data_IF_426387356026
#
_entry.id   IF_426387356026
#
_cell.length_a   1.000
_cell.length_b   1.000
_cell.length_c   1.000
_cell.angle_alpha   90.00
_cell.angle_beta   90.00
_cell.angle_gamma   90.00
#
_symmetry.space_group_name_H-M   'P 1'
#
loop_
_entity.id
_entity.type
_entity.pdbx_description
1 polymer ?
#
# COMPACT_ATOMS: atom_id res chain seq x y z
N UNK A 1 -5.94 -3.82 3.02
CA UNK A 1 -6.88 -4.27 2.14
C UNK A 1 -6.63 -4.84 0.92
N UNK A 2 -5.05 -4.90 0.61
CA UNK A 2 -4.63 -5.27 -0.70
C UNK A 2 -5.10 -6.99 -0.34
N UNK A 3 -4.82 -7.41 0.25
CA UNK A 3 -4.95 -9.06 0.27
C UNK A 3 -6.41 -9.42 0.26
N UNK A 4 -7.20 -8.46 0.77
CA UNK A 4 -8.80 -8.69 0.37
C UNK A 4 -9.23 -8.03 -1.24
N UNK A 5 -8.29 -7.75 -2.34
CA UNK A 5 -8.54 -6.82 -3.32
C UNK A 5 -7.89 -7.69 -4.28
N UNK A 6 -6.81 -8.63 -4.10
CA UNK A 6 -6.07 -9.29 -4.94
C UNK A 6 -6.23 -11.08 -4.54
N UNK A 7 -6.21 -12.20 -5.16
CA UNK A 7 -5.59 -13.52 -4.81
C UNK A 7 -4.32 -13.53 -4.91
N UNK A 8 -3.53 -13.10 -5.30
CA UNK A 8 -1.23 -12.96 -5.87
C UNK A 8 -1.39 -11.48 -6.41
N UNK A 9 -0.23 -10.98 -6.41
CA UNK A 9 0.14 -9.99 -6.90
C UNK A 9 1.58 -9.33 -6.50
N UNK A 10 2.16 -8.55 -6.81
CA UNK A 10 3.29 -7.88 -6.48
C UNK A 10 3.33 -6.74 -5.46
N UNK A 11 2.43 -6.18 -5.41
CA UNK A 11 2.35 -5.33 -3.85
C UNK A 11 1.79 -5.95 -3.03
N UNK A 12 0.92 -7.58 -3.14
CA UNK A 12 0.92 -8.20 -2.16
C UNK A 12 1.89 -9.23 -1.32
N UNK A 13 3.42 -9.32 -2.52
CA UNK A 13 4.27 -9.29 -2.02
C UNK A 13 5.34 -8.66 -0.62
N UNK A 14 5.01 -7.46 -1.66
CA UNK A 14 5.69 -6.28 -0.18
C UNK A 14 5.22 -6.09 1.03
N UNK A 15 4.12 -6.12 0.76
CA UNK A 15 3.67 -5.97 1.74
C UNK A 15 3.78 -7.07 3.25
N UNK A 16 3.68 -8.31 2.39
CA UNK A 16 3.66 -9.27 3.46
C UNK A 16 5.58 -9.44 3.54
N UNK A 17 5.86 -8.84 2.96
CA UNK A 17 7.89 -8.84 3.71
C UNK A 17 7.67 -7.68 4.81
N UNK A 18 7.09 -6.31 4.04
CA UNK A 18 7.10 -5.78 5.36
C UNK A 18 6.53 -5.76 6.54
N UNK A 19 5.45 -6.61 6.26
CA UNK A 19 4.57 -6.83 7.62
C UNK A 19 5.44 -7.91 8.52
N UNK A 20 5.94 -9.22 7.73
CA UNK A 20 6.92 -10.13 8.32
C UNK A 20 7.84 -9.47 8.98
N UNK A 21 9.11 -8.75 8.29
CA UNK A 21 10.19 -7.36 9.45
C UNK A 21 9.82 -6.94 10.48
N UNK A 22 8.48 -5.84 9.79
CA UNK A 22 8.10 -5.50 11.52
C UNK A 22 7.72 -6.46 12.44
N UNK A 23 7.11 -7.43 12.46
CA UNK A 23 6.69 -8.64 13.53
C UNK A 23 8.01 -9.07 14.19
N UNK A 24 8.77 -9.53 13.21
CA UNK A 24 10.00 -9.92 13.38
C UNK A 24 11.05 -9.00 14.38
N UNK A 25 10.76 -8.04 14.02
CA UNK A 25 11.49 -6.78 14.73
C UNK A 25 11.07 -6.70 16.57
N UNK A 26 10.05 -7.07 16.31
CA UNK A 26 9.42 -7.05 17.64
C UNK A 26 8.78 -5.68 18.12
N UNK A 27 8.27 -5.12 17.12
CA UNK A 27 7.53 -4.21 16.94
C UNK A 27 6.12 -4.09 17.48
N UNK A 28 5.76 -4.53 18.47
CA UNK A 28 4.68 -4.69 19.29
C UNK A 28 3.27 -3.62 18.96
N UNK A 29 3.77 -2.61 18.67
CA UNK A 29 2.66 -1.76 18.38
C UNK A 29 1.84 -1.80 16.91
N UNK A 30 2.55 -2.63 16.58
CA UNK A 30 1.53 -2.52 14.68
C UNK A 30 0.15 -2.81 14.79
N UNK A 31 -0.68 -2.18 14.06
CA UNK A 31 -2.17 -2.90 13.91
C UNK A 31 -2.35 -2.92 12.23
N UNK A 32 -2.90 -4.30 12.04
CA UNK A 32 -3.43 -4.51 10.92
C UNK A 32 -4.75 -4.10 10.80
N UNK A 33 -5.08 -3.54 10.03
CA UNK A 33 -6.87 -2.96 9.53
C UNK A 33 -6.91 -3.75 8.18
N UNK A 34 -7.92 -4.89 8.64
CA UNK A 34 -8.15 -6.02 7.72
C UNK A 34 -10.05 -6.15 7.80
N UNK A 35 -10.03 -6.54 6.20
CA UNK A 35 -11.21 -6.64 5.95
C UNK A 35 -12.10 -8.09 6.15
N UNK A 36 -12.88 -8.09 6.67
CA UNK A 36 -13.71 -9.63 7.67
C UNK A 36 -13.99 -10.58 6.86
N UNK A 37 -14.00 -9.95 5.23
CA UNK A 37 -14.28 -11.25 3.72
C UNK A 37 -13.33 -12.27 4.01
N UNK A 38 -13.32 -13.51 3.40
CA UNK A 38 -12.18 -14.61 3.76
C UNK A 38 -11.23 -14.07 2.28
N UNK A 39 -10.03 -14.16 3.02
CA UNK A 39 -8.78 -13.49 2.61
C UNK A 39 -8.33 -14.58 1.41
N UNK A 40 -8.54 -14.52 0.29
CA UNK A 40 -8.21 -16.07 -0.52
C UNK A 40 -6.70 -15.39 -0.84
N UNK A 41 -6.27 -14.33 -0.84
CA UNK A 41 -4.83 -13.74 -1.03
C UNK A 41 -3.37 -15.02 -0.56
N UNK A 42 -2.72 -16.13 -1.28
CA UNK A 42 -1.52 -16.57 -0.27
C UNK A 42 -0.91 -15.93 -0.04
N UNK A 43 -0.54 -14.86 0.15
CA UNK A 43 1.03 -14.48 0.79
C UNK A 43 0.68 -14.07 2.11
N UNK A 44 -0.84 -13.28 2.56
CA UNK A 44 -1.88 -13.39 3.64
C UNK A 44 -1.43 -14.54 4.35
N UNK A 45 -2.20 -15.72 3.91
CA UNK A 45 -1.94 -16.83 4.71
C UNK A 45 -0.38 -17.31 5.48
N UNK A 46 0.26 -16.65 4.45
CA UNK A 46 1.47 -17.48 5.07
C UNK A 46 1.98 -16.10 6.15
N UNK A 47 1.39 -15.07 6.22
CA UNK A 47 1.76 -14.15 7.42
C UNK A 47 1.13 -14.92 8.43
N UNK A 48 1.52 -14.85 9.72
CA UNK A 48 1.48 -15.27 10.86
C UNK A 48 0.64 -14.22 11.51
N UNK A 49 0.08 -13.22 11.80
CA UNK A 49 0.11 -12.23 12.64
C UNK A 49 -0.87 -12.48 13.72
N UNK A 50 -0.16 -12.12 14.97
CA UNK A 50 -1.42 -12.11 16.20
C UNK A 50 -2.61 -11.82 16.09
N UNK A 51 -3.51 -12.32 16.90
CA UNK A 51 -4.70 -11.37 17.00
C UNK A 51 -4.85 -10.34 17.24
N UNK A 52 -3.97 -10.17 18.57
CA UNK A 52 -4.12 -8.81 18.91
C UNK A 52 -3.64 -7.64 17.74
N UNK A 53 -2.64 -8.02 17.12
CA UNK A 53 -2.61 -7.00 16.26
C UNK A 53 -3.40 -7.04 14.89
N UNK A 54 -4.45 -7.42 14.93
CA UNK A 54 -5.55 -7.29 13.89
C UNK A 54 -6.95 -6.60 14.54
N UNK A 55 -7.12 -5.78 13.26
CA UNK A 55 -8.36 -4.95 13.97
C UNK A 55 -8.96 -4.98 12.71
N UNK A 56 -10.71 -5.85 12.38
CA UNK A 56 -11.50 -6.22 11.82
C UNK A 56 -12.18 -5.02 11.66
N UNK A 57 -12.49 -4.03 10.50
CA UNK A 57 -13.22 -3.45 10.17
C UNK A 57 -14.24 -3.84 9.50
N UNK A 58 -15.50 -3.67 9.61
CA UNK A 58 -16.86 -3.81 9.06
C UNK A 58 -17.51 -3.09 8.06
N UNK A 59 -17.28 -3.05 6.69
CA UNK A 59 -17.84 -2.03 5.48
C UNK A 59 -18.55 -3.12 4.91
N UNK A 60 -19.89 -3.02 4.82
CA UNK A 60 -21.00 -4.40 4.56
C UNK A 60 -20.25 -4.32 3.05
N UNK A 61 -19.63 -2.91 2.23
CA UNK A 61 -19.49 -3.13 0.63
C UNK A 61 -18.30 -3.03 0.59
N UNK A 62 -17.09 -4.00 0.43
CA UNK A 62 -15.41 -3.96 -0.36
C UNK A 62 -15.50 -2.97 -1.60
N UNK A 63 -16.38 -3.22 -2.26
CA UNK A 63 -16.44 -2.00 -3.29
C UNK A 63 -16.75 -1.09 -3.44
N UNK A 64 -17.46 -0.72 -2.09
CA UNK A 64 -17.55 1.17 -1.98
C UNK A 64 -16.49 1.56 -0.80
N UNK A 65 -16.23 0.55 -0.18
CA UNK A 65 -15.47 1.31 1.01
C UNK A 65 -14.27 1.41 0.92
N UNK A 66 -13.81 0.78 0.08
CA UNK A 66 -12.50 0.45 -0.56
C UNK A 66 -12.03 1.87 -1.08
N UNK A 67 -13.06 2.83 -1.82
CA UNK A 67 -12.57 4.43 -2.07
C UNK A 67 -12.67 5.29 -0.53
N UNK A 68 -13.09 4.64 0.60
CA UNK A 68 -13.33 5.87 1.38
C UNK A 68 -12.15 5.70 2.56
N UNK A 69 -11.64 7.09 3.06
CA UNK A 69 -11.34 6.97 4.00
C UNK A 69 -11.18 6.01 5.41
N UNK A 70 -10.08 5.40 6.05
CA UNK A 70 -10.30 4.81 7.37
C UNK A 70 -10.68 5.42 8.13
N UNK A 71 -11.65 4.65 8.99
CA UNK A 71 -11.66 5.37 10.36
C UNK A 71 -11.00 4.71 11.56
N UNK A 72 -10.10 5.08 12.22
CA UNK A 72 -9.72 4.49 13.38
C UNK A 72 -9.32 5.57 14.61
N UNK A 73 -10.04 5.26 15.71
CA UNK A 73 -9.73 5.70 16.32
C UNK A 73 -8.27 5.52 17.61
N UNK A 74 -7.95 6.22 17.83
CA UNK A 74 -6.36 6.68 18.49
C UNK A 74 -6.16 7.89 19.02
N UNK A 75 -5.87 8.14 20.62
CA UNK A 75 -5.61 9.28 20.93
C UNK A 75 -4.14 9.66 21.08
N UNK A 76 -3.16 8.80 20.46
CA UNK A 76 -1.76 9.26 20.28
C UNK A 76 -1.42 9.18 19.01
N UNK A 77 -0.67 10.17 18.53
CA UNK A 77 0.33 10.11 17.05
C UNK A 77 0.25 8.77 16.73
N UNK A 78 0.10 8.42 15.22
CA UNK A 78 0.07 7.12 15.02
C UNK A 78 0.80 7.30 13.32
N UNK A 79 1.55 6.45 12.88
CA UNK A 79 1.62 6.28 10.89
C UNK A 79 0.47 5.16 10.73
N UNK A 80 -0.26 6.05 9.54
CA UNK A 80 -0.99 5.29 8.95
C UNK A 80 -0.33 5.10 7.57
N UNK A 81 0.08 3.86 7.20
CA UNK A 81 0.50 3.33 6.19
C UNK A 81 -0.52 2.53 5.43
N UNK A 82 -1.25 2.98 4.57
CA UNK A 82 -1.97 2.61 3.28
C UNK A 82 -1.49 1.42 2.20
N UNK A 83 -2.08 0.46 2.26
CA UNK A 83 -1.29 -1.08 1.13
C UNK A 83 -2.50 -0.52 0.08
N UNK A 84 -3.33 0.24 -0.15
CA UNK A 84 -3.91 0.69 -1.38
C UNK A 84 -5.01 2.45 -1.33
N UNK A 85 -3.76 2.97 -1.32
CA UNK A 85 -4.80 4.28 -2.05
C UNK A 85 -5.69 4.61 -0.83
N UNK A 86 -5.40 4.85 0.29
CA UNK A 86 -6.84 4.88 1.33
C UNK A 86 -5.84 6.09 2.76
N UNK A 87 -6.58 6.96 2.97
CA UNK A 87 -6.35 7.73 4.01
C UNK A 87 -7.09 7.47 6.01
N UNK A 88 -6.67 7.59 6.61
CA UNK A 88 -6.98 7.49 7.96
C UNK A 88 -7.19 9.04 7.69
N UNK A 89 -8.59 9.35 8.27
CA UNK A 89 -9.68 10.23 8.89
C UNK A 89 -9.25 10.87 9.94
N UNK A 90 -8.38 9.86 10.94
CA UNK A 90 -8.44 10.53 12.61
C UNK A 90 -6.80 11.98 11.94
N UNK A 91 -7.25 12.87 13.38
CA UNK A 91 -6.36 13.73 12.77
C UNK A 91 -4.68 13.68 13.43
N UNK A 92 -4.84 12.23 14.41
CA UNK A 92 -3.35 12.25 15.05
C UNK A 92 -2.75 10.74 13.77
N UNK A 93 -2.97 11.03 12.85
CA UNK A 93 -2.67 10.12 11.94
C UNK A 93 -1.91 10.37 11.04
N UNK A 94 -0.22 10.19 11.20
CA UNK A 94 0.51 10.65 9.79
C UNK A 94 0.17 9.38 8.93
N UNK A 95 -0.68 10.08 7.48
CA UNK A 95 -0.60 8.91 6.51
C UNK A 95 0.61 9.09 5.69
N UNK A 96 0.64 7.86 5.37
CA UNK A 96 2.10 7.16 4.50
C UNK A 96 1.38 6.80 3.21
N UNK A 97 1.31 6.94 1.76
CA UNK A 97 0.82 6.30 0.78
C UNK A 97 2.06 5.35 -0.21
N UNK A 98 2.29 4.40 -0.34
CA UNK A 98 3.43 4.08 -1.52
C UNK A 98 2.32 3.96 -3.17
N UNK A 99 3.08 4.28 -3.69
CA UNK A 99 2.99 4.43 -5.37
C UNK A 99 4.22 3.63 -6.08
N UNK A 100 3.48 2.25 -6.57
CA UNK A 100 4.77 1.37 -7.16
C UNK A 100 4.52 1.88 -8.65
N UNK A 101 3.55 2.42 -9.56
CA UNK A 101 3.51 2.72 -10.68
C UNK A 101 2.39 3.70 -11.34
N UNK A 102 2.77 4.30 -12.44
CA UNK A 102 1.81 5.21 -13.51
C UNK A 102 1.14 4.07 -14.29
N UNK A 103 0.76 3.04 -14.42
CA UNK A 103 0.53 2.03 -15.66
C UNK A 103 -0.91 2.55 -16.04
N UNK A 104 -2.03 3.08 -14.84
CA UNK A 104 -3.33 3.58 -15.63
C UNK A 104 -2.80 4.84 -16.05
N UNK A 105 -2.07 5.93 -15.59
CA UNK A 105 -1.92 6.76 -16.59
C UNK A 105 -1.54 6.96 -18.16
N UNK A 106 -1.03 6.01 -18.13
CA UNK A 106 0.44 5.41 -19.71
C UNK A 106 -0.75 5.09 -20.52
N UNK A 107 -1.81 3.94 -19.92
CA UNK A 107 -2.26 2.75 -20.80
C UNK A 107 -3.78 2.75 -20.65
N UNK A 108 -4.07 3.33 -19.71
CA UNK A 108 -5.41 3.29 -19.54
C UNK A 108 -6.92 4.23 -19.43
N UNK A 109 -6.21 5.27 -19.03
CA UNK A 109 -6.62 6.57 -18.77
C UNK A 109 -7.45 6.84 -20.24
N UNK A 110 -8.84 6.89 -20.31
CA UNK A 110 -9.67 7.76 -21.08
C UNK A 110 -10.20 6.13 -21.62
N UNK A 111 -9.86 4.34 -21.75
CA UNK A 111 -9.72 3.80 -22.51
C UNK A 111 -10.33 2.68 -21.62
N UNK A 112 -10.12 2.52 -20.16
CA UNK A 112 -10.76 1.69 -19.52
C UNK A 112 -11.70 1.92 -18.47
N UNK A 113 -12.86 1.51 -18.41
CA UNK A 113 -14.10 1.85 -17.24
C UNK A 113 -13.37 1.24 -16.04
N UNK A 114 -13.99 2.53 -15.30
CA UNK A 114 -13.23 2.70 -13.64
C UNK A 114 -11.67 3.20 -13.45
N UNK A 115 -10.87 3.46 -14.81
CA UNK A 115 -9.62 3.78 -14.73
C UNK A 115 -9.52 5.42 -13.95
N UNK A 116 -10.52 6.13 -14.27
CA UNK A 116 -10.79 7.38 -14.07
C UNK A 116 -10.83 7.43 -11.96
N UNK A 117 -11.84 6.61 -11.69
CA UNK A 117 -11.89 6.28 -10.11
C UNK A 117 -10.40 5.80 -9.56
N UNK A 118 -9.63 4.66 -10.05
CA UNK A 118 -8.46 4.33 -10.02
C UNK A 118 -7.69 6.00 -9.39
N UNK A 119 -7.41 6.35 -10.42
CA UNK A 119 -6.23 7.57 -10.94
C UNK A 119 -6.86 8.70 -9.81
N UNK A 120 -8.13 8.91 -9.73
CA UNK A 120 -8.52 9.76 -8.69
C UNK A 120 -8.18 9.38 -7.08
N UNK A 121 -8.07 7.97 -7.26
CA UNK A 121 -8.19 7.45 -5.83
C UNK A 121 -6.72 8.13 -5.15
N UNK A 122 -5.96 7.46 -6.45
CA UNK A 122 -4.49 7.35 -6.21
C UNK A 122 -3.60 9.14 -6.02
N UNK A 123 -4.66 9.90 -6.71
CA UNK A 123 -4.20 11.51 -6.84
C UNK A 123 -4.40 11.95 -5.44
N UNK A 124 -5.70 11.53 -4.80
CA UNK A 124 -6.02 12.30 -3.70
C UNK A 124 -5.26 11.48 -2.65
N UNK A 125 -4.82 10.28 -2.53
CA UNK A 125 -4.23 9.82 -1.82
C UNK A 125 -2.84 10.39 -1.61
N UNK A 126 -1.82 10.43 -2.40
CA UNK A 126 -0.89 11.09 -2.64
C UNK A 126 -1.18 13.11 -2.09
N UNK A 127 -1.94 13.29 -2.75
CA UNK A 127 -1.79 14.80 -1.95
C UNK A 127 -2.99 15.07 -0.49
N UNK A 128 -3.42 13.58 -0.25
CA UNK A 128 -3.80 14.27 1.28
C UNK A 128 -2.41 13.72 2.34
N UNK A 129 -1.76 12.57 1.83
CA UNK A 129 -0.84 11.99 2.57
C UNK A 129 0.10 13.05 3.05
N UNK A 130 0.71 12.62 4.33
CA UNK A 130 2.03 13.35 4.76
C UNK A 130 3.32 13.15 4.18
N UNK A 131 3.41 11.71 4.37
CA UNK A 131 4.92 11.07 3.24
C UNK A 131 3.72 10.39 1.94
N UNK A 132 4.58 10.58 1.07
CA UNK A 132 4.18 9.32 -0.28
C UNK A 132 6.04 8.64 -0.45
N UNK A 133 5.81 7.62 -0.82
CA UNK A 133 6.65 6.41 -0.74
C UNK A 133 6.77 6.19 -2.27
N UNK A 134 7.85 6.46 -2.85
CA UNK A 134 7.97 5.91 -4.85
C UNK A 134 8.70 5.03 -4.96
N UNK A 135 8.60 3.77 -4.88
CA UNK A 135 9.50 2.35 -5.23
C UNK A 135 10.90 3.06 -5.87
N UNK A 136 11.20 4.07 -6.83
CA UNK A 136 12.22 4.17 -7.97
C UNK A 136 11.82 5.68 -7.85
N UNK A 137 13.59 6.28 -8.49
CA UNK A 137 13.59 7.13 -9.28
C UNK A 137 12.16 7.54 -9.98
N UNK A 138 12.66 6.81 -11.24
CA UNK A 138 11.10 7.00 -11.95
C UNK A 138 9.81 6.93 -11.92
N UNK A 139 9.29 6.13 -10.30
CA UNK A 139 8.00 6.27 -10.32
C UNK A 139 7.93 8.05 -9.71
N UNK A 140 8.98 8.71 -8.82
CA UNK A 140 9.17 9.90 -8.58
C UNK A 140 8.59 10.82 -9.95
N UNK A 141 9.76 10.76 -10.62
CA UNK A 141 9.32 11.75 -11.84
C UNK A 141 7.76 11.43 -12.51
N UNK A 142 7.53 10.29 -12.76
CA UNK A 142 5.86 10.14 -13.05
C UNK A 142 4.85 10.69 -12.51
N UNK A 143 5.45 10.69 -10.76
CA UNK A 143 4.40 10.99 -9.88
C UNK A 143 4.21 12.83 -9.91
N UNK A 144 5.37 13.20 -10.05
CA UNK A 144 5.43 15.37 -10.28
C UNK A 144 4.52 15.59 -11.77
N UNK A 145 4.99 14.49 -13.03
CA UNK A 145 4.02 14.34 -14.22
C UNK A 145 3.05 14.64 -14.11
N UNK A 146 2.46 13.67 -13.56
CA UNK A 146 0.79 12.96 -13.20
C UNK A 146 0.07 13.82 -12.51
N UNK A 147 0.75 14.44 -11.17
CA UNK A 147 0.11 14.87 -10.24
C UNK A 147 0.48 15.59 -9.84
N UNK A 148 0.20 16.89 -10.90
CA UNK A 148 1.38 18.35 -10.55
C UNK A 148 0.73 19.27 -9.24
N UNK A 149 1.84 19.54 -8.88
CA UNK A 149 1.15 20.76 -7.45
C UNK A 149 1.65 19.78 -6.56
N UNK A 150 2.03 18.48 -6.70
CA UNK A 150 2.33 17.40 -5.40
C UNK A 150 3.83 18.02 -4.79
N UNK A 151 4.31 18.35 -3.77
CA UNK A 151 5.22 18.98 -2.46
C UNK A 151 6.49 17.85 -3.18
N UNK A 152 7.71 18.31 -3.40
CA UNK A 152 8.67 17.43 -3.74
C UNK A 152 8.98 16.87 -1.88
N UNK A 153 8.80 18.16 -1.54
CA UNK A 153 9.46 17.24 0.27
C UNK A 153 8.93 16.54 1.00
N UNK A 154 7.77 15.67 0.87
CA UNK A 154 6.89 15.04 1.27
C UNK A 154 7.32 13.38 0.15
N UNK A 155 8.03 13.08 -0.88
CA UNK A 155 8.27 12.49 -1.15
C UNK A 155 10.02 11.93 -1.21
N UNK A 156 9.71 10.64 -1.09
CA UNK A 156 10.73 9.39 -0.34
C UNK A 156 11.01 8.38 -1.82
N UNK A 157 12.09 8.08 -2.08
CA UNK A 157 12.77 7.13 -3.13
C UNK A 157 13.00 5.96 -2.15
N UNK A 158 12.19 5.23 -2.24
CA UNK A 158 12.91 3.44 -1.38
C UNK A 158 12.44 2.80 -2.40
N UNK A 159 13.68 1.98 -2.87
CA UNK A 159 13.58 1.00 -4.22
C UNK A 159 12.80 -0.41 -2.86
N UNK A 160 12.38 -1.65 -3.64
CA UNK A 160 11.95 -2.65 -3.65
C UNK A 160 13.20 -3.37 -3.24
N UNK A 161 13.07 -4.26 -1.99
CA UNK A 161 13.73 -5.21 -1.54
C UNK A 161 13.65 -6.52 -2.40
N UNK A 162 15.11 -7.35 -2.76
CA UNK A 162 14.67 -8.35 -3.22
C UNK A 162 14.92 -9.43 -2.35
N UNK A 163 14.33 -10.97 -1.92
CA UNK A 163 15.10 -11.28 -1.46
C UNK A 163 15.83 -12.16 -1.32
N UNK A 164 16.43 -12.29 0.12
CA UNK A 164 17.87 -13.47 -0.18
C UNK A 164 18.13 -14.92 -0.61
N UNK A 165 16.42 -15.58 -1.12
CA UNK A 165 15.98 -16.81 -1.68
C UNK A 165 16.76 -16.60 -3.13
N UNK A 166 16.41 -15.51 -3.98
CA UNK A 166 17.58 -14.92 -4.87
C UNK A 166 19.09 -14.50 -5.22
N UNK A 167 19.86 -15.55 -5.71
CA UNK A 167 20.84 -15.16 -5.70
C UNK A 167 21.37 -15.57 -7.25
N UNK A 168 23.09 -14.79 -7.81
CA UNK A 168 23.60 -15.13 -8.88
C UNK A 168 23.56 -16.76 -9.13
N UNK A 169 22.93 -17.08 -9.75
CA UNK A 169 23.57 -18.50 -10.77
C UNK A 169 24.78 -18.79 -11.59
N UNK A 170 26.10 -19.06 -10.79
CA UNK A 170 27.34 -19.19 -10.84
C UNK A 170 27.27 -19.90 -12.17
N UNK A 171 26.69 -20.97 -12.74
CA UNK A 171 26.52 -21.70 -13.93
C UNK A 171 26.58 -21.10 -15.12
N UNK A 172 27.93 -21.33 -15.76
CA UNK A 172 27.84 -20.91 -17.06
C UNK A 172 27.07 -21.90 -17.89
N UNK A 173 25.68 -21.13 -18.92
CA UNK A 173 25.50 -22.38 -20.04
C UNK A 173 26.06 -22.65 -20.29
N UNK A 174 26.75 -24.01 -20.70
CA UNK A 174 27.34 -24.40 -22.19
C UNK A 174 26.51 -24.09 -23.08
#
# INVERSE_FOLDING_TARGET
IVFSLQKTGGISVVWQELVSRFLEAGNNKITCIEHPKDIKNIFRKMLFIPAECIKKVNPRLLSVSRYLPVRYSCNEPFIFHSSYFRICSNKKAINVTTIHDFTYDYFYKGKRRGAFLHIWQRNYAIKSSDAVVCISENTRKDLLKFVPGTDPEKLYVINNGVSSDYHSIKEKRE
#
